data_IF_517123895731
#
_entry.id   IF_517123895731
#
_cell.length_a   1.000
_cell.length_b   1.000
_cell.length_c   1.000
_cell.angle_alpha   90.00
_cell.angle_beta   90.00
_cell.angle_gamma   90.00
#
_symmetry.space_group_name_H-M   'P 1'
#
loop_
_entity.id
_entity.type
_entity.pdbx_description
1 polymer ?
#
# COMPACT_ATOMS: atom_id res chain seq x y z
N UNK A 1 3.59 4.34 -10.88
CA UNK A 1 3.09 2.92 -10.63
C UNK A 1 1.72 2.31 -11.14
N UNK A 2 1.77 1.62 -11.32
CA UNK A 2 0.82 0.68 -12.45
C UNK A 2 -1.02 0.44 -11.65
N UNK A 3 -1.76 0.81 -12.29
CA UNK A 3 -3.43 0.63 -12.13
C UNK A 3 -3.76 -0.33 -10.84
N UNK A 4 -3.55 -1.69 -11.64
CA UNK A 4 -3.57 -2.53 -10.17
C UNK A 4 -2.88 -2.35 -8.79
N UNK A 5 -1.60 -1.63 -9.32
CA UNK A 5 -0.97 -1.79 -7.94
C UNK A 5 -1.21 -0.70 -7.20
N UNK A 6 -1.57 0.94 -8.07
CA UNK A 6 -2.09 1.77 -7.25
C UNK A 6 -3.54 1.49 -6.66
N UNK A 7 -4.58 0.34 -7.10
CA UNK A 7 -5.96 -0.04 -6.34
C UNK A 7 -5.46 -0.75 -4.98
N UNK A 8 -4.48 -1.45 -5.23
CA UNK A 8 -4.34 -2.39 -4.00
C UNK A 8 -3.53 -1.41 -2.65
N UNK A 9 -2.40 -0.87 -3.08
CA UNK A 9 -1.95 0.29 -2.37
C UNK A 9 -3.20 1.07 -1.47
N UNK A 10 -3.89 1.70 -2.35
CA UNK A 10 -5.09 2.25 -1.52
C UNK A 10 -5.83 1.89 -1.30
N UNK A 11 -5.98 0.64 -1.48
CA UNK A 11 -7.66 -0.32 -0.58
C UNK A 11 -6.61 -0.80 0.66
N UNK A 12 -5.52 -0.82 0.82
CA UNK A 12 -5.00 -1.06 2.35
C UNK A 12 -4.93 0.04 2.85
N UNK A 13 -4.45 1.35 2.54
CA UNK A 13 -4.34 2.47 3.07
C UNK A 13 -6.27 2.91 3.64
N UNK A 14 -6.93 2.37 2.45
CA UNK A 14 -8.65 2.89 3.27
C UNK A 14 -9.17 1.64 4.69
N UNK A 15 -8.37 0.52 4.28
CA UNK A 15 -8.58 -0.29 5.66
C UNK A 15 -7.98 -0.34 6.78
N UNK A 16 -6.98 0.57 6.90
CA UNK A 16 -5.80 0.48 7.26
C UNK A 16 -6.51 0.98 9.18
N UNK A 17 -6.32 1.13 10.06
CA UNK A 17 -6.65 1.25 11.55
C UNK A 17 -5.64 2.36 11.98
N UNK A 18 -4.56 2.73 11.29
CA UNK A 18 -3.75 3.76 11.54
C UNK A 18 -3.96 5.05 10.23
N UNK A 19 -4.30 6.09 10.82
CA UNK A 19 -4.16 7.13 10.01
C UNK A 19 -2.74 7.00 8.91
N UNK A 20 -2.88 7.40 7.50
CA UNK A 20 -1.89 7.82 6.71
C UNK A 20 -2.24 9.01 6.45
N UNK A 21 -1.17 10.17 6.48
CA UNK A 21 -1.38 11.36 6.35
C UNK A 21 -1.24 11.24 4.64
N UNK A 22 -2.45 12.78 3.97
CA UNK A 22 -2.60 12.33 2.63
C UNK A 22 -1.40 12.39 1.91
N UNK A 23 -0.36 13.28 1.91
CA UNK A 23 0.58 14.00 1.76
C UNK A 23 1.94 12.69 1.87
N UNK A 24 2.00 12.16 2.91
CA UNK A 24 2.62 10.96 2.61
C UNK A 24 2.88 9.68 1.62
N UNK A 25 1.30 9.30 1.65
CA UNK A 25 0.73 7.93 0.62
C UNK A 25 0.90 8.78 -0.99
N UNK A 26 0.84 9.77 -1.30
CA UNK A 26 0.89 10.58 -2.20
C UNK A 26 2.27 10.39 -2.72
N UNK A 27 3.20 11.15 -2.05
CA UNK A 27 4.70 10.70 -2.35
C UNK A 27 5.29 9.57 -2.83
N UNK A 28 4.73 7.90 -2.49
CA UNK A 28 4.71 7.40 -2.62
C UNK A 28 4.48 6.39 -3.66
N UNK A 29 2.99 7.05 -3.90
CA UNK A 29 2.57 6.91 -5.38
C UNK A 29 3.15 7.61 -6.69
N UNK A 30 3.73 9.15 -6.38
CA UNK A 30 4.59 9.41 -7.03
C UNK A 30 6.08 8.85 -7.72
N UNK A 31 6.66 8.43 -6.39
CA UNK A 31 7.79 7.86 -6.38
C UNK A 31 8.82 9.43 -6.51
N UNK A 32 10.10 8.95 -7.22
CA UNK A 32 10.73 9.93 -7.08
C UNK A 32 10.81 10.72 -8.29
N UNK A 33 11.18 12.43 -8.51
CA UNK A 33 10.30 13.17 -9.74
C UNK A 33 9.54 12.47 -10.93
N UNK A 34 8.34 12.23 -10.87
CA UNK A 34 7.45 12.77 -11.52
C UNK A 34 7.45 13.56 -12.76
N UNK A 35 7.61 13.15 -14.09
CA UNK A 35 7.31 13.53 -15.52
C UNK A 35 5.99 13.79 -15.42
N UNK A 36 5.51 15.28 -15.76
CA UNK A 36 4.21 16.01 -15.99
C UNK A 36 4.75 16.87 -17.19
N UNK A 37 3.76 17.44 -17.93
CA UNK A 37 3.93 18.43 -19.30
C UNK A 37 3.73 19.32 -18.51
N UNK A 38 2.88 19.95 -17.64
CA UNK A 38 2.61 20.86 -16.82
C UNK A 38 1.39 20.77 -15.28
N UNK A 39 1.20 22.11 -14.77
CA UNK A 39 0.65 21.56 -13.04
C UNK A 39 -0.78 21.49 -13.13
N UNK A 40 -1.22 21.59 -14.59
CA UNK A 40 -2.45 21.08 -14.89
C UNK A 40 -2.38 19.95 -14.93
N UNK A 41 -1.54 19.38 -15.64
CA UNK A 41 -2.12 17.36 -15.48
C UNK A 41 -1.15 17.03 -14.56
N UNK A 42 -0.09 17.19 -13.54
CA UNK A 42 -0.15 16.99 -12.05
C UNK A 42 -1.31 16.99 -11.19
N UNK A 43 -2.03 18.26 -10.63
CA UNK A 43 -3.28 18.58 -10.92
C UNK A 43 -4.44 18.02 -10.55
N UNK A 44 -4.52 17.36 -12.09
CA UNK A 44 -5.58 16.39 -12.94
C UNK A 44 -5.06 15.05 -12.34
N UNK A 45 -4.17 14.81 -12.57
CA UNK A 45 -3.21 13.12 -12.02
C UNK A 45 -3.78 12.97 -10.70
N UNK A 46 -3.20 13.88 -9.86
CA UNK A 46 -3.78 14.22 -8.02
C UNK A 46 -4.36 13.63 -7.55
N UNK A 47 -5.63 14.73 -8.55
CA UNK A 47 -7.26 14.33 -8.16
C UNK A 47 -7.46 13.18 -8.41
N UNK A 48 -7.56 12.48 -9.56
CA UNK A 48 -7.61 11.34 -10.09
C UNK A 48 -7.49 10.00 -9.17
N UNK A 49 -6.35 10.24 -8.88
CA UNK A 49 -6.01 9.18 -7.37
C UNK A 49 -6.82 9.68 -6.07
N UNK A 50 -6.90 10.63 -5.82
CA UNK A 50 -7.65 11.01 -4.77
C UNK A 50 -9.24 10.36 -5.01
N UNK A 51 -9.35 10.59 -6.22
CA UNK A 51 -10.95 10.15 -6.37
C UNK A 51 -11.13 8.78 -6.33
N UNK A 52 -10.34 7.92 -6.48
CA UNK A 52 -10.08 6.57 -6.83
C UNK A 52 -10.07 6.17 -5.04
N UNK A 53 -9.13 6.63 -4.55
CA UNK A 53 -9.55 6.52 -3.03
C UNK A 53 -10.50 6.38 -2.28
N UNK A 54 -11.33 7.90 -2.27
CA UNK A 54 -12.83 7.92 -2.09
C UNK A 54 -13.95 6.97 -2.49
N UNK A 55 -13.33 6.57 -3.81
CA UNK A 55 -14.34 5.67 -4.45
C UNK A 55 -14.48 4.46 -3.52
N UNK A 56 -13.09 3.35 -3.29
CA UNK A 56 -12.49 2.63 -2.52
C UNK A 56 -13.11 2.47 -0.95
N UNK A 57 -12.76 3.50 -0.46
CA UNK A 57 -13.66 3.71 0.79
C UNK A 57 -15.25 3.86 0.72
N UNK A 58 -15.73 4.27 0.01
CA UNK A 58 -17.32 4.41 -0.08
C UNK A 58 -17.79 2.98 -0.44
N UNK A 59 -16.95 2.24 -1.05
CA UNK A 59 -17.05 0.65 -1.54
C UNK A 59 -17.29 -0.35 -0.69
N UNK A 60 -15.89 0.36 0.36
CA UNK A 60 -16.01 -0.72 1.45
C UNK A 60 -16.79 -0.46 2.86
N UNK A 61 -17.55 0.60 2.83
CA UNK A 61 -18.36 0.99 3.89
C UNK A 61 -19.76 0.19 3.32
N UNK A 62 -20.00 0.19 1.91
CA UNK A 62 -20.91 -0.71 0.91
C UNK A 62 -20.93 -2.12 1.27
N UNK A 63 -19.78 -2.72 1.50
CA UNK A 63 -19.17 -4.22 1.19
C UNK A 63 -19.21 -4.42 0.23
N UNK A 64 -19.00 -3.41 -1.29
CA UNK A 64 -18.69 -3.90 -2.57
C UNK A 64 -17.72 -3.41 -3.15
N UNK A 65 -16.87 -3.42 -2.52
CA UNK A 65 -15.47 -3.31 -2.86
C UNK A 65 -14.44 -4.30 -3.66
N UNK A 66 -14.41 -4.08 -4.85
CA UNK A 66 -13.90 -5.36 -5.58
C UNK A 66 -12.36 -4.97 -6.66
N UNK A 67 -11.27 -5.62 -6.31
CA UNK A 67 -9.90 -5.11 -6.45
C UNK A 67 -9.89 -5.25 -7.85
N UNK A 68 -9.13 -4.45 -8.31
CA UNK A 68 -8.88 -3.94 -9.74
C UNK A 68 -7.70 -5.10 -10.13
N UNK A 69 -7.85 -6.20 -10.97
CA UNK A 69 -7.40 -7.62 -11.48
C UNK A 69 -6.18 -7.03 -12.98
N UNK A 70 -5.35 -7.45 -13.21
CA UNK A 70 -4.93 -7.74 -14.62
C UNK A 70 -5.70 -8.84 -15.11
N UNK A 71 -6.33 -8.47 -16.66
CA UNK A 71 -6.65 -9.18 -16.86
C UNK A 71 -6.23 -9.91 -18.16
N UNK A 72 -5.61 -11.27 -18.54
CA UNK A 72 -4.70 -11.74 -19.71
C UNK A 72 -6.07 -12.36 -20.50
N UNK A 73 -6.68 -11.52 -21.67
CA UNK A 73 -8.16 -12.15 -22.52
C UNK A 73 -7.71 -13.45 -22.74
N UNK A 74 -6.34 -13.71 -23.61
CA UNK A 74 -6.34 -15.16 -24.08
C UNK A 74 -6.18 -16.30 -23.49
N UNK A 75 -6.40 -16.13 -22.41
CA UNK A 75 -7.09 -17.20 -21.23
C UNK A 75 -7.66 -17.17 -20.23
N UNK A 76 -8.16 -15.98 -20.18
CA UNK A 76 -9.40 -15.70 -19.25
C UNK A 76 -9.34 -15.22 -17.95
N UNK A 77 -7.73 -15.20 -17.92
CA UNK A 77 -6.87 -15.35 -16.42
C UNK A 77 -7.78 -14.13 -15.86
N UNK A 78 -7.88 -13.97 -14.80
CA UNK A 78 -7.28 -12.67 -13.84
C UNK A 78 -6.33 -12.50 -12.67
N UNK A 79 -4.81 -11.58 -12.89
CA UNK A 79 -3.82 -12.22 -12.45
C UNK A 79 -3.66 -10.90 -11.01
N UNK A 80 -3.31 -11.31 -9.90
CA UNK A 80 -3.83 -10.23 -8.68
C UNK A 80 -2.13 -9.96 -8.16
N UNK A 81 -1.07 -10.35 -8.75
CA UNK A 81 0.37 -9.67 -8.15
C UNK A 81 0.48 -8.33 -7.90
N UNK A 82 -0.14 -7.39 -9.26
CA UNK A 82 0.08 -6.35 -9.08
C UNK A 82 -0.81 -5.84 -7.79
N UNK A 83 -2.00 -6.06 -7.47
CA UNK A 83 -2.30 -5.79 -6.21
C UNK A 83 -2.03 -5.91 -5.11
N UNK A 84 -1.34 -7.09 -5.29
CA UNK A 84 -0.99 -7.95 -3.99
C UNK A 84 0.19 -6.85 -3.44
N UNK A 85 1.53 -6.42 -4.51
CA UNK A 85 2.43 -6.09 -4.59
C UNK A 85 2.52 -4.61 -3.89
N UNK A 86 1.03 -3.55 -4.30
CA UNK A 86 0.61 -2.84 -3.72
C UNK A 86 -0.19 -2.49 -2.55
N UNK A 87 -0.53 -3.53 -1.91
CA UNK A 87 -1.50 -3.79 -0.65
C UNK A 87 0.05 -3.76 0.10
N UNK A 88 1.01 -4.93 0.28
CA UNK A 88 2.10 -4.64 0.90
C UNK A 88 3.00 -3.54 0.89
N UNK A 89 3.07 -3.29 -0.39
CA UNK A 89 3.77 -1.96 -0.41
C UNK A 89 3.15 -0.84 0.73
N UNK A 90 1.76 -0.68 0.89
CA UNK A 90 1.12 0.23 1.75
C UNK A 90 1.45 -0.42 3.18
N UNK A 91 1.40 -1.65 3.50
CA UNK A 91 1.52 -2.15 4.58
C UNK A 91 3.19 -1.61 5.18
N UNK A 92 3.46 -1.82 4.77
CA UNK A 92 5.79 -1.50 4.75
C UNK A 92 5.31 0.06 5.67
N UNK A 93 4.39 1.17 4.92
CA UNK A 93 4.62 2.32 6.00
C UNK A 93 3.89 1.86 7.38
N UNK A 94 3.26 1.35 7.67
CA UNK A 94 3.27 1.03 9.04
C UNK A 94 3.65 -0.27 9.82
N UNK A 95 4.52 -0.87 9.33
CA UNK A 95 4.77 -2.47 9.50
C UNK A 95 4.80 -2.89 10.94
N UNK A 96 5.61 -2.03 11.65
CA UNK A 96 5.11 -2.59 13.34
C UNK A 96 3.78 -2.58 13.73
N UNK A 97 2.77 -2.15 13.39
CA UNK A 97 1.43 -2.17 13.81
C UNK A 97 0.36 -3.18 12.60
N UNK A 98 1.66 -3.43 12.05
CA UNK A 98 0.22 -4.61 10.82
C UNK A 98 1.74 -5.98 11.24
N UNK A 99 2.36 -5.65 12.07
CA UNK A 99 2.88 -7.02 12.70
C UNK A 99 2.08 -7.92 13.80
N UNK A 100 1.82 -6.65 14.72
CA UNK A 100 1.16 -6.85 15.68
C UNK A 100 -0.19 -7.35 15.61
N UNK A 101 -0.90 -6.59 14.24
CA UNK A 101 -2.21 -7.44 13.55
C UNK A 101 -2.21 -8.91 12.88
N UNK A 102 -1.34 -9.18 12.11
CA UNK A 102 -0.64 -10.36 11.70
C UNK A 102 -0.86 -11.45 13.09
N UNK A 103 -0.07 -11.00 13.74
CA UNK A 103 0.19 -11.91 15.09
C UNK A 103 -1.35 -12.07 15.64
N UNK A 104 -2.68 -11.84 15.57
CA UNK A 104 -3.58 -12.02 16.12
C UNK A 104 -4.79 -12.85 15.25
N UNK A 105 -5.83 -13.33 16.09
CA UNK A 105 -6.27 -14.02 14.93
C UNK A 105 -6.96 -13.47 13.99
N UNK A 106 -7.15 -11.95 14.01
CA UNK A 106 -7.93 -11.26 12.41
C UNK A 106 -6.42 -11.52 11.28
N UNK A 107 -5.46 -11.92 11.65
CA UNK A 107 -4.00 -12.06 11.08
C UNK A 107 -4.42 -13.18 9.87
N UNK A 108 -5.00 -13.74 9.98
CA UNK A 108 -5.45 -15.05 9.10
C UNK A 108 -6.68 -14.48 8.27
N UNK A 109 -7.41 -13.32 7.88
CA UNK A 109 -8.00 -12.77 7.03
C UNK A 109 -6.80 -12.23 5.85
N UNK A 110 -6.13 -11.84 6.01
CA UNK A 110 -4.48 -11.59 5.16
C UNK A 110 -3.61 -12.73 4.66
N UNK A 111 -3.96 -14.07 5.48
CA UNK A 111 -3.28 -14.77 4.94
C UNK A 111 -3.34 -14.92 3.22
N UNK A 112 -4.02 -14.80 2.04
CA UNK A 112 -4.59 -15.18 1.23
C UNK A 112 -3.55 -14.30 0.38
N UNK A 113 -3.47 -13.02 0.71
CA UNK A 113 -2.94 -11.89 0.29
C UNK A 113 -0.88 -11.88 0.83
N UNK A 114 -0.91 -12.64 1.91
CA UNK A 114 0.52 -12.64 2.16
C UNK A 114 0.94 -14.13 1.46
N UNK A 115 0.58 -15.29 1.27
CA UNK A 115 0.85 -16.19 0.47
C UNK A 115 1.15 -15.75 -0.64
N UNK A 116 0.31 -15.24 -1.79
CA UNK A 116 0.36 -14.22 -2.98
C UNK A 116 1.90 -13.51 -3.23
N UNK A 117 2.25 -13.05 -2.29
CA UNK A 117 3.55 -12.57 -2.23
C UNK A 117 4.77 -13.24 -2.55
N UNK A 118 5.03 -13.25 -3.98
CA UNK A 118 6.40 -14.23 -4.07
C UNK A 118 7.36 -13.78 -2.98
N UNK A 119 7.86 -14.48 -1.90
CA UNK A 119 8.86 -14.35 -1.05
C UNK A 119 10.51 -13.92 -1.45
N UNK A 120 10.40 -13.81 -2.94
CA UNK A 120 12.02 -13.51 -3.48
C UNK A 120 11.74 -11.75 -4.13
N UNK A 121 10.02 -11.27 -4.02
CA UNK A 121 10.18 -9.94 -4.74
C UNK A 121 10.59 -8.96 -3.83
N UNK A 122 10.60 -9.66 -2.38
CA UNK A 122 11.07 -8.78 -1.21
C UNK A 122 12.28 -8.33 -1.69
N UNK A 123 13.39 -9.01 -1.79
CA UNK A 123 14.43 -8.89 -2.02
C UNK A 123 15.79 -8.35 -3.48
N UNK A 124 14.93 -7.73 -4.60
CA UNK A 124 15.27 -6.96 -5.10
C UNK A 124 15.34 -5.50 -5.41
N UNK A 125 15.91 -5.00 -3.86
CA UNK A 125 16.15 -3.86 -4.12
C UNK A 125 16.07 -2.83 -3.08
N UNK A 126 15.37 -3.19 -1.86
CA UNK A 126 15.26 -3.19 -0.71
C UNK A 126 15.58 -4.26 0.38
N UNK A 127 16.38 -4.35 1.11
CA UNK A 127 17.35 -5.20 2.19
C UNK A 127 15.60 -4.79 3.41
N UNK A 128 14.71 -5.48 3.15
CA UNK A 128 13.48 -5.17 4.08
C UNK A 128 13.21 -6.86 4.57
N UNK A 129 14.15 -7.45 5.10
CA UNK A 129 14.24 -8.66 5.67
C UNK A 129 12.67 -8.83 6.41
N UNK A 130 11.35 -9.76 6.91
CA UNK A 130 11.10 -9.70 7.57
C UNK A 130 10.94 -9.38 8.97
N UNK A 131 12.38 -9.38 9.39
CA UNK A 131 12.87 -9.86 10.64
C UNK A 131 13.52 -8.10 11.46
N UNK A 132 13.18 -7.14 10.11
CA UNK A 132 13.58 -5.90 10.42
C UNK A 132 12.67 -4.45 10.68
N UNK A 133 11.37 -5.10 10.59
CA UNK A 133 10.27 -4.03 10.52
C UNK A 133 9.68 -3.36 11.80
N UNK A 134 10.54 -3.71 12.83
CA UNK A 134 10.95 -3.15 14.02
C UNK A 134 11.81 -2.37 14.75
N UNK A 135 12.65 -2.54 13.84
CA UNK A 135 14.31 -2.39 13.85
C UNK A 135 15.13 -1.39 14.53
N UNK A 136 14.89 0.09 13.98
CA UNK A 136 15.63 1.11 14.42
C UNK A 136 15.03 2.65 14.05
N UNK A 137 14.65 3.15 14.81
CA UNK A 137 14.44 4.39 16.04
C UNK A 137 14.06 4.13 16.99
N UNK A 138 15.16 3.74 17.71
CA UNK A 138 15.47 4.03 18.99
C UNK A 138 15.77 5.45 19.31
N UNK A 139 14.77 5.95 20.01
CA UNK A 139 14.59 7.64 19.88
C UNK A 139 15.87 8.13 20.96
N UNK A 140 17.11 8.84 20.34
CA UNK A 140 17.77 9.62 21.29
C UNK A 140 16.91 10.23 22.43
N UNK A 141 17.29 9.51 22.91
CA UNK A 141 16.94 10.52 24.27
C UNK A 141 17.30 11.55 24.35
N UNK A 142 16.11 12.81 24.48
CA UNK A 142 16.13 13.77 24.74
C UNK A 142 16.24 13.67 26.39
N UNK A 143 16.99 13.88 27.10
CA UNK A 143 16.48 14.58 28.35
C UNK A 143 16.64 15.66 28.04
N UNK A 144 15.05 16.04 28.75
CA UNK A 144 14.74 17.41 29.36
C UNK A 144 15.85 18.19 30.45
N UNK A 145 16.02 19.21 29.44
CA UNK A 145 16.98 20.49 30.54
C UNK A 145 15.72 20.65 31.26
N UNK A 146 16.07 20.52 32.81
CA UNK A 146 15.45 21.73 33.84
C UNK A 146 15.58 20.25 34.75
#
# INVERSE_FOLDING_TARGET
MQLTNLDGFLTRIAVGHDEIPIGEWLSEVWGEDPEFVDDEEKSAATQAIINLYNEIVSQLAEGLAEPILMHIAETDEFIADGWVKGFMRAIALRSCRWEKMMGSEAGVLLAPVVMLTDIDTFTDGADLGFDDFCGSKRMRSMRCLT
#
